data_IF_295273596175
#
_entry.id   IF_295273596175
#
_cell.length_a   1.000
_cell.length_b   1.000
_cell.length_c   1.000
_cell.angle_alpha   90.00
_cell.angle_beta   90.00
_cell.angle_gamma   90.00
#
_symmetry.space_group_name_H-M   'P 1'
#
loop_
_entity.id
_entity.type
_entity.pdbx_description
1 polymer ?
#
# COMPACT_ATOMS: atom_id res chain seq x y z
N UNK A 1 14.22 -20.63 -50.54
CA UNK A 1 12.56 -20.33 -50.60
C UNK A 1 12.19 -20.57 -48.85
N UNK A 2 12.63 -21.47 -48.30
CA UNK A 2 12.31 -21.68 -47.13
C UNK A 2 12.81 -20.78 -45.92
N UNK A 3 14.08 -20.51 -46.06
CA UNK A 3 15.18 -19.89 -45.49
C UNK A 3 14.43 -18.68 -45.38
N UNK A 4 14.37 -17.63 -46.55
CA UNK A 4 13.89 -16.74 -46.42
C UNK A 4 12.45 -16.06 -46.02
N UNK A 5 11.48 -17.45 -46.03
CA UNK A 5 10.49 -16.92 -45.46
C UNK A 5 10.06 -17.23 -44.06
N UNK A 6 11.28 -18.02 -43.61
CA UNK A 6 11.17 -18.04 -42.05
C UNK A 6 12.19 -16.52 -41.82
N UNK A 7 12.67 -16.23 -42.16
CA UNK A 7 13.35 -14.41 -42.00
C UNK A 7 12.52 -13.47 -41.45
N UNK A 8 11.24 -13.37 -42.36
CA UNK A 8 10.22 -12.60 -43.01
C UNK A 8 9.00 -12.71 -41.61
N UNK A 9 9.13 -14.32 -41.29
CA UNK A 9 8.29 -14.42 -40.08
C UNK A 9 8.43 -13.95 -38.76
N UNK A 10 10.00 -14.45 -38.66
CA UNK A 10 10.53 -14.08 -37.36
C UNK A 10 10.81 -12.56 -37.38
N UNK A 11 11.02 -12.00 -38.54
CA UNK A 11 11.21 -10.15 -38.34
C UNK A 11 9.58 -9.89 -38.23
N UNK A 12 8.48 -10.14 -38.66
CA UNK A 12 6.93 -9.96 -38.34
C UNK A 12 6.74 -10.09 -36.96
N UNK A 13 7.08 -11.40 -36.18
CA UNK A 13 7.11 -11.57 -34.53
C UNK A 13 7.15 -10.45 -34.28
N UNK A 14 8.21 -10.48 -34.40
CA UNK A 14 9.64 -9.19 -32.95
C UNK A 14 8.52 -7.92 -33.59
N UNK A 15 8.18 -7.04 -34.63
CA UNK A 15 7.73 -6.45 -34.75
C UNK A 15 6.29 -6.43 -34.32
N UNK A 16 5.55 -7.21 -34.71
CA UNK A 16 4.16 -7.48 -33.79
C UNK A 16 4.67 -7.09 -31.98
N UNK A 17 5.59 -7.77 -31.81
CA UNK A 17 5.46 -7.57 -29.96
C UNK A 17 5.97 -5.94 -29.85
N UNK A 18 6.74 -5.46 -30.52
CA UNK A 18 7.48 -3.97 -30.44
C UNK A 18 5.87 -2.84 -30.85
N UNK A 19 5.00 -3.54 -31.70
CA UNK A 19 3.95 -2.77 -32.16
C UNK A 19 2.76 -3.29 -31.36
N UNK A 20 2.57 -4.00 -30.41
CA UNK A 20 1.61 -3.26 -29.07
C UNK A 20 1.71 -2.24 -28.36
N UNK A 21 0.70 -1.88 -28.28
CA UNK A 21 1.06 -0.22 -27.39
C UNK A 21 0.84 -0.85 -25.90
N UNK A 22 1.97 -0.95 -25.66
CA UNK A 22 1.82 -1.05 -23.83
C UNK A 22 1.25 0.02 -23.50
N UNK A 23 0.03 -0.68 -23.20
CA UNK A 23 -1.21 0.39 -22.68
C UNK A 23 -0.87 0.03 -20.86
N UNK A 24 0.56 0.82 -20.44
CA UNK A 24 0.61 0.38 -19.26
C UNK A 24 -0.44 1.33 -18.20
N UNK A 25 -1.06 0.51 -17.86
CA UNK A 25 -2.08 1.26 -17.13
C UNK A 25 -1.76 1.52 -15.54
N UNK A 26 -1.21 2.41 -15.04
CA UNK A 26 -0.83 2.67 -13.95
C UNK A 26 -2.69 3.84 -13.58
N UNK A 27 -3.14 2.48 -12.47
CA UNK A 27 -3.72 2.44 -12.01
C UNK A 27 -3.56 3.34 -10.98
N UNK A 28 -4.40 4.39 -9.94
CA UNK A 28 -3.88 5.00 -8.95
C UNK A 28 -4.21 4.37 -7.64
N UNK A 29 -3.02 3.22 -7.25
CA UNK A 29 -3.32 2.52 -6.20
C UNK A 29 -4.11 2.77 -4.99
N UNK A 30 -3.92 3.83 -4.29
CA UNK A 30 -4.60 4.57 -3.34
C UNK A 30 -4.59 6.36 -3.15
N UNK A 31 -5.21 6.75 -2.59
CA UNK A 31 -5.15 7.96 -1.84
C UNK A 31 -5.39 7.95 -0.52
N UNK A 32 -4.60 7.25 0.68
CA UNK A 32 -5.18 7.51 2.21
C UNK A 32 -4.45 8.74 2.48
N UNK A 33 -5.69 9.49 3.15
CA UNK A 33 -5.35 10.49 3.79
C UNK A 33 -5.16 10.21 5.56
N UNK A 34 -4.37 10.18 6.16
CA UNK A 34 -4.56 10.48 7.33
C UNK A 34 -4.49 11.56 7.70
N UNK A 35 -5.48 11.98 8.85
CA UNK A 35 -6.30 13.05 9.39
C UNK A 35 -5.28 13.29 10.80
N UNK A 36 -5.59 15.18 11.10
CA UNK A 36 -5.09 15.75 12.49
C UNK A 36 -5.92 16.22 12.48
N UNK A 37 -6.82 15.45 13.93
CA UNK A 37 -7.63 16.61 14.83
C UNK A 37 -6.50 17.51 15.78
N UNK A 38 -7.38 18.67 15.77
CA UNK A 38 -6.67 19.35 17.12
C UNK A 38 -8.00 19.64 17.91
N UNK A 39 -8.43 19.33 19.10
CA UNK A 39 -9.48 19.45 19.70
C UNK A 39 -8.71 19.66 21.47
N UNK A 40 -9.65 21.00 21.65
CA UNK A 40 -8.40 21.74 23.08
C UNK A 40 -7.07 21.63 22.98
N UNK A 41 -7.02 20.43 23.95
CA UNK A 41 -5.22 20.14 24.55
C UNK A 41 -4.62 19.02 23.96
N UNK A 42 -5.51 18.58 23.03
CA UNK A 42 -5.26 17.07 22.19
C UNK A 42 -5.33 17.06 20.67
N UNK A 43 -4.50 16.32 19.95
CA UNK A 43 -4.58 15.88 18.61
C UNK A 43 -5.01 14.56 18.80
N UNK A 44 -5.77 14.15 18.36
CA UNK A 44 -6.29 12.70 17.65
C UNK A 44 -5.82 12.87 16.06
N UNK A 45 -4.94 11.55 15.81
CA UNK A 45 -4.24 11.32 14.50
C UNK A 45 -5.26 10.20 13.91
N UNK A 46 -6.20 9.95 12.69
CA UNK A 46 -6.80 8.85 12.13
C UNK A 46 -5.22 8.54 11.23
N UNK A 47 -5.12 7.65 11.52
CA UNK A 47 -4.29 6.60 10.19
C UNK A 47 -4.95 5.56 9.40
N UNK A 48 -5.10 5.80 8.12
CA UNK A 48 -5.69 5.10 7.15
C UNK A 48 -4.89 3.79 6.76
N UNK A 49 -5.10 2.77 6.98
CA UNK A 49 -4.21 1.31 6.41
C UNK A 49 -4.61 1.31 5.05
N UNK A 50 -3.85 0.73 4.03
CA UNK A 50 -4.47 -0.10 3.08
C UNK A 50 -4.31 -1.50 3.01
N UNK A 51 -4.24 -2.19 2.06
CA UNK A 51 -4.01 -3.87 1.84
C UNK A 51 -2.75 -4.01 1.96
N UNK A 52 -1.85 -3.24 0.87
CA UNK A 52 -0.18 -3.42 0.88
C UNK A 52 0.22 -3.05 2.74
N UNK A 53 -0.20 -1.93 2.70
CA UNK A 53 0.26 -1.65 4.38
C UNK A 53 -0.30 -3.00 5.48
N UNK A 54 -1.35 -3.39 5.50
CA UNK A 54 -1.71 -4.64 6.30
C UNK A 54 -1.06 -5.67 5.48
N UNK A 55 -0.87 -6.11 4.15
CA UNK A 55 -0.05 -7.25 3.85
C UNK A 55 1.91 -6.92 4.57
N UNK A 56 2.33 -5.57 4.34
CA UNK A 56 3.55 -5.63 5.18
C UNK A 56 3.34 -6.00 6.95
N UNK A 57 2.52 -5.25 7.76
CA UNK A 57 2.20 -5.25 8.84
C UNK A 57 2.33 -7.50 8.86
N UNK A 58 1.74 -8.11 8.53
CA UNK A 58 1.16 -9.34 8.54
C UNK A 58 0.56 -9.42 9.22
N UNK A 59 -0.62 -8.41 8.80
CA UNK A 59 -2.31 -8.90 9.14
C UNK A 59 -2.92 -10.11 8.51
N UNK A 60 -2.90 -9.97 7.08
CA UNK A 60 -3.09 -10.76 6.49
C UNK A 60 -2.31 -12.16 6.16
N UNK A 61 -2.70 -13.48 7.00
CA UNK A 61 -2.07 -14.56 7.38
C UNK A 61 -2.10 -15.59 6.50
N UNK A 62 -3.12 -15.67 5.31
CA UNK A 62 -3.67 -16.37 4.61
C UNK A 62 -3.05 -15.97 3.22
N UNK A 63 -2.70 -14.67 2.80
CA UNK A 63 -2.46 -14.16 1.70
C UNK A 63 -3.80 -14.70 0.90
N UNK A 64 -5.19 -14.56 1.35
CA UNK A 64 -6.41 -14.01 0.29
C UNK A 64 -6.97 -13.29 0.23
N UNK A 65 -6.06 -11.66 0.57
CA UNK A 65 -6.51 -10.89 0.20
C UNK A 65 -7.91 -10.48 0.85
N UNK A 66 -8.28 -11.20 1.75
CA UNK A 66 -9.82 -10.74 2.63
C UNK A 66 -9.56 -10.43 3.73
N UNK A 67 -9.45 -9.70 4.17
CA UNK A 67 -9.22 -9.44 5.83
C UNK A 67 -10.09 -9.71 6.20
N UNK A 68 -10.66 -10.80 7.59
CA UNK A 68 -11.48 -11.33 8.53
C UNK A 68 -11.63 -10.23 9.74
N UNK A 69 -12.61 -9.84 10.35
CA UNK A 69 -12.67 -8.59 11.36
C UNK A 69 -11.90 -9.22 12.32
N UNK A 70 -11.68 -10.72 12.53
CA UNK A 70 -11.09 -11.32 13.84
C UNK A 70 -9.51 -11.45 13.49
N UNK A 71 -8.81 -11.27 12.18
CA UNK A 71 -7.33 -10.82 11.91
C UNK A 71 -7.06 -9.01 12.19
N UNK A 72 -8.24 -8.28 11.81
CA UNK A 72 -8.04 -7.16 12.13
C UNK A 72 -7.62 -7.30 13.60
N UNK A 73 -8.25 -7.58 13.94
CA UNK A 73 -8.69 -7.40 15.83
C UNK A 73 -7.58 -7.86 16.64
N UNK A 74 -7.24 -9.27 15.95
CA UNK A 74 -5.95 -10.01 16.58
C UNK A 74 -4.52 -9.01 16.31
N UNK A 75 -4.50 -8.72 14.87
CA UNK A 75 -3.45 -7.76 14.51
C UNK A 75 -3.76 -6.47 14.76
N UNK A 76 -4.18 -5.76 15.69
CA UNK A 76 -4.18 -4.16 16.47
C UNK A 76 -2.92 -3.98 17.12
N UNK A 77 -2.56 -4.20 17.55
CA UNK A 77 -1.45 -4.13 18.55
C UNK A 77 0.01 -4.21 17.21
N UNK A 78 0.05 -4.67 16.42
CA UNK A 78 0.93 -4.89 15.54
C UNK A 78 1.44 -3.43 14.65
N UNK A 79 -0.36 -3.58 14.44
CA UNK A 79 -0.71 -1.74 13.66
C UNK A 79 -0.32 -0.96 14.64
N UNK A 80 -0.52 -0.88 15.99
CA UNK A 80 -0.34 0.61 16.68
C UNK A 80 1.53 0.32 16.93
N UNK A 81 2.18 -0.89 16.93
CA UNK A 81 3.40 -0.93 16.69
C UNK A 81 4.00 -0.53 15.62
N UNK A 82 3.31 -0.63 14.30
CA UNK A 82 3.72 -0.28 13.17
C UNK A 82 4.11 1.68 12.96
N UNK A 83 2.87 2.01 13.57
CA UNK A 83 2.71 3.54 13.34
C UNK A 83 3.29 4.17 14.46
N UNK A 84 3.70 3.19 15.81
CA UNK A 84 4.44 4.27 16.45
C UNK A 84 6.05 4.02 16.23
N UNK A 85 6.18 3.28 15.54
CA UNK A 85 7.69 2.91 14.60
C UNK A 85 7.70 4.28 14.05
N UNK A 86 7.24 4.42 12.81
CA UNK A 86 7.20 5.08 11.95
C UNK A 86 6.64 6.26 12.02
N UNK A 87 5.97 6.81 13.01
CA UNK A 87 5.14 8.40 13.51
C UNK A 87 6.33 8.93 14.85
N UNK A 88 6.45 10.10 14.35
CA UNK A 88 7.27 11.41 15.27
C UNK A 88 6.51 12.86 15.29
N UNK A 89 5.85 12.64 16.35
CA UNK A 89 5.16 14.07 16.54
C UNK A 89 5.79 14.89 17.11
N UNK A 90 5.49 16.23 17.14
CA UNK A 90 6.30 17.30 17.52
C UNK A 90 5.35 18.53 17.81
N UNK A 91 5.06 19.02 19.10
CA UNK A 91 4.39 20.60 19.16
C UNK A 91 5.02 21.65 19.75
N UNK A 92 5.17 22.67 19.03
CA UNK A 92 6.45 23.57 19.45
C UNK A 92 7.59 22.85 19.49
N UNK A 93 7.66 22.31 19.36
CA UNK A 93 9.66 21.91 19.11
C UNK A 93 9.39 20.41 20.13
N UNK A 94 8.72 20.35 20.56
CA UNK A 94 8.40 19.06 22.48
C UNK A 94 8.33 18.01 21.39
N UNK A 95 8.43 16.84 21.74
CA UNK A 95 8.16 15.36 21.49
C UNK A 95 6.64 15.10 22.29
N UNK A 96 5.64 14.82 21.13
CA UNK A 96 4.57 14.33 21.79
C UNK A 96 4.84 13.11 22.04
N UNK A 97 3.70 11.82 22.91
CA UNK A 97 3.23 10.59 23.68
C UNK A 97 2.36 10.16 22.60
N UNK A 98 2.55 9.33 22.00
CA UNK A 98 1.71 8.61 21.09
C UNK A 98 0.44 8.12 22.64
N UNK A 99 -0.73 7.68 22.13
CA UNK A 99 -1.58 7.21 23.09
C UNK A 99 -2.68 6.47 22.31
N UNK A 100 -2.59 4.96 22.79
CA UNK A 100 -3.02 4.18 21.54
C UNK A 100 -4.94 4.18 21.95
N UNK A 101 -5.87 4.69 21.27
CA UNK A 101 -7.01 4.66 21.24
C UNK A 101 -8.15 3.99 20.22
N UNK A 102 -8.80 3.34 20.43
CA UNK A 102 -9.94 2.54 19.59
C UNK A 102 -11.03 3.40 19.67
N UNK A 103 -11.05 4.73 18.75
CA UNK A 103 -11.53 5.43 18.79
C UNK A 103 -13.08 5.40 18.78
#
# INVERSE_FOLDING_TARGET
>A
MKTRLNLILTFAFVLLFFATPHTVRAHKLNTSYTNLIAEGTTLKVRVRLDDFDLLKIGIDQDGDSLLFYEEIEAGLDDVFAFVEEQMRLRANGEPLTLVRDRG
#
